data_IF_666303622501
#
_entry.id   IF_666303622501
#
_cell.length_a   1.000
_cell.length_b   1.000
_cell.length_c   1.000
_cell.angle_alpha   90.00
_cell.angle_beta   90.00
_cell.angle_gamma   90.00
#
_symmetry.space_group_name_H-M   'P 1'
#
loop_
_entity.id
_entity.type
_entity.pdbx_description
1 polymer ?
#
# COMPACT_ATOMS: atom_id res chain seq x y z
N UNK A 1 -22.66 20.63 -21.58
CA UNK A 1 -23.16 21.14 -20.45
C UNK A 1 -22.15 21.39 -19.67
N UNK A 2 -21.88 22.33 -18.67
CA UNK A 2 -21.39 22.23 -17.72
C UNK A 2 -20.91 21.55 -17.06
N UNK A 3 -19.80 21.26 -16.35
CA UNK A 3 -18.88 19.96 -15.88
C UNK A 3 -17.83 20.81 -14.85
N UNK A 4 -18.25 20.24 -13.48
CA UNK A 4 -17.51 20.61 -12.41
C UNK A 4 -16.44 20.02 -11.89
N UNK A 5 -15.17 20.05 -12.11
CA UNK A 5 -14.26 18.91 -11.71
C UNK A 5 -13.69 18.99 -10.10
N UNK A 6 -13.56 18.08 -9.49
CA UNK A 6 -12.98 18.91 -7.72
C UNK A 6 -11.99 18.17 -7.52
N UNK A 7 -11.02 18.29 -6.62
CA UNK A 7 -9.69 17.88 -6.48
C UNK A 7 -10.03 17.11 -4.98
N UNK A 8 -8.92 16.63 -4.74
CA UNK A 8 -8.76 15.58 -3.57
C UNK A 8 -8.84 16.39 -2.21
N UNK A 9 -8.95 18.01 -2.29
CA UNK A 9 -9.53 18.65 -1.25
C UNK A 9 -10.71 19.23 -0.91
N UNK A 10 -11.83 18.61 -1.80
CA UNK A 10 -12.99 19.20 -1.90
C UNK A 10 -14.32 18.31 -1.30
N UNK A 11 -14.01 17.63 -0.33
CA UNK A 11 -14.52 16.44 0.41
C UNK A 11 -15.94 17.39 1.15
N UNK A 12 -15.79 18.89 1.40
CA UNK A 12 -17.09 19.51 1.69
C UNK A 12 -18.13 19.49 0.49
N UNK A 13 -17.38 19.38 -1.05
CA UNK A 13 -18.06 19.50 -1.81
C UNK A 13 -18.84 18.38 -2.21
N UNK A 14 -18.23 17.15 -1.30
CA UNK A 14 -19.07 15.78 -1.82
C UNK A 14 -20.26 15.46 -0.73
N UNK A 15 -19.74 15.83 0.81
CA UNK A 15 -20.68 15.84 1.88
C UNK A 15 -21.74 16.79 1.79
N UNK A 16 -21.87 17.74 0.83
CA UNK A 16 -23.01 18.55 0.85
C UNK A 16 -22.91 19.91 1.73
N UNK A 17 -21.89 20.10 2.61
CA UNK A 17 -21.55 20.95 2.83
C UNK A 17 -21.26 22.55 2.68
N UNK A 18 -20.26 22.38 1.56
CA UNK A 18 -19.97 23.65 0.62
C UNK A 18 -20.78 23.91 -0.51
N UNK A 19 -21.68 25.22 -0.47
CA UNK A 19 -22.63 25.49 -1.74
C UNK A 19 -22.60 26.78 -2.53
N UNK A 20 -20.94 26.85 -2.57
CA UNK A 20 -20.46 27.55 -3.87
C UNK A 20 -19.05 26.96 -4.25
N UNK A 21 -18.57 27.73 -5.12
CA UNK A 21 -17.21 27.34 -5.52
C UNK A 21 -16.71 28.66 -6.54
N UNK A 22 -15.54 28.58 -6.67
CA UNK A 22 -15.01 30.04 -7.37
C UNK A 22 -14.35 28.85 -8.89
N UNK A 23 -14.71 29.99 -10.04
CA UNK A 23 -14.07 28.99 -11.29
C UNK A 23 -13.97 30.31 -11.96
N UNK A 24 -12.45 30.15 -12.85
CA UNK A 24 -12.56 31.23 -13.73
C UNK A 24 -13.43 31.05 -14.95
N UNK A 25 -13.95 32.57 -15.37
CA UNK A 25 -14.44 32.69 -16.60
C UNK A 25 -14.23 31.82 -17.87
N UNK A 26 -15.29 31.11 -18.31
CA UNK A 26 -15.32 29.82 -19.31
C UNK A 26 -15.65 30.89 -20.68
N UNK A 27 -15.69 30.19 -21.98
CA UNK A 27 -16.26 30.81 -23.31
C UNK A 27 -17.69 31.21 -22.74
N UNK A 28 -18.71 30.05 -21.94
CA UNK A 28 -20.25 30.09 -22.02
C UNK A 28 -20.07 30.17 -20.50
N UNK A 29 -20.10 31.49 -19.58
CA UNK A 29 -20.30 31.85 -18.50
C UNK A 29 -21.79 30.84 -17.92
N UNK A 30 -21.64 30.66 -16.45
CA UNK A 30 -22.63 29.28 -16.36
C UNK A 30 -24.06 30.57 -15.56
N UNK A 31 -25.15 30.13 -15.74
CA UNK A 31 -26.21 31.07 -15.47
C UNK A 31 -27.08 30.22 -14.29
N UNK A 32 -27.91 31.13 -13.52
CA UNK A 32 -28.80 30.96 -12.37
C UNK A 32 -30.25 29.37 -13.50
N UNK A 33 -30.25 28.94 -12.86
CA UNK A 33 -31.02 27.36 -13.28
C UNK A 33 -29.66 26.40 -14.01
N UNK A 34 -28.74 26.65 -13.92
CA UNK A 34 -27.88 25.54 -15.04
C UNK A 34 -28.13 24.42 -14.41
N UNK A 35 -27.74 23.40 -15.02
CA UNK A 35 -27.57 21.99 -14.09
C UNK A 35 -25.84 21.71 -13.91
N UNK A 36 -25.29 21.53 -13.01
CA UNK A 36 -24.09 21.29 -13.03
C UNK A 36 -23.84 19.69 -12.78
N UNK A 37 -22.62 19.00 -13.36
CA UNK A 37 -22.52 18.00 -13.40
C UNK A 37 -21.15 17.57 -12.99
N UNK A 38 -21.47 17.31 -11.81
CA UNK A 38 -20.10 17.49 -10.42
C UNK A 38 -19.22 16.10 -11.15
N UNK A 39 -17.96 15.78 -11.31
CA UNK A 39 -17.43 14.77 -11.37
C UNK A 39 -15.48 14.47 -10.73
N UNK A 40 -15.41 13.45 -10.35
CA UNK A 40 -14.24 13.65 -9.57
C UNK A 40 -13.27 12.70 -10.93
N UNK A 41 -11.65 12.86 -10.84
CA UNK A 41 -10.85 13.24 -11.33
C UNK A 41 -11.17 13.03 -12.88
N UNK A 42 -11.29 13.79 -13.46
CA UNK A 42 -11.42 14.45 -15.00
C UNK A 42 -10.34 14.13 -15.94
N UNK A 43 -9.18 13.63 -15.18
CA UNK A 43 -7.95 13.75 -16.55
C UNK A 43 -8.11 11.73 -16.50
N UNK A 44 -8.64 11.05 -15.58
CA UNK A 44 -8.23 9.87 -15.59
C UNK A 44 -9.19 9.26 -16.55
N UNK A 45 -9.00 8.04 -16.94
CA UNK A 45 -10.02 7.00 -17.37
C UNK A 45 -11.20 6.86 -16.76
N UNK A 46 -11.39 6.85 -15.52
CA UNK A 46 -12.40 6.53 -14.68
C UNK A 46 -12.55 7.75 -14.53
N UNK A 47 -13.53 8.31 -14.89
CA UNK A 47 -14.62 9.38 -14.66
C UNK A 47 -15.83 9.16 -13.41
N UNK A 48 -15.83 9.63 -12.41
CA UNK A 48 -16.48 9.42 -11.72
C UNK A 48 -17.92 10.17 -11.20
N UNK A 49 -18.86 10.43 -11.71
CA UNK A 49 -20.21 11.65 -11.46
C UNK A 49 -20.11 11.31 -9.95
N UNK A 50 -19.96 12.85 -9.26
CA UNK A 50 -20.14 12.63 -7.36
C UNK A 50 -21.49 13.11 -7.58
N UNK A 51 -22.13 14.06 -7.80
CA UNK A 51 -23.39 14.57 -7.87
C UNK A 51 -24.04 15.69 -9.32
N UNK A 52 -25.36 15.71 -9.04
CA UNK A 52 -25.72 16.86 -9.97
C UNK A 52 -26.68 17.81 -8.73
N UNK A 53 -26.23 19.43 -9.27
CA UNK A 53 -26.38 20.34 -9.15
C UNK A 53 -27.09 21.53 -9.77
N UNK A 54 -28.18 22.30 -9.11
CA UNK A 54 -28.36 23.29 -9.83
C UNK A 54 -27.84 24.73 -9.36
N UNK A 55 -27.61 25.41 -10.36
CA UNK A 55 -26.96 26.66 -10.57
C UNK A 55 -28.02 27.73 -9.30
N UNK A 56 -27.77 27.81 -7.78
CA UNK A 56 -29.05 28.74 -7.69
C UNK A 56 -28.75 30.18 -7.24
N UNK A 57 -26.84 30.50 -8.08
CA UNK A 57 -26.67 32.18 -8.00
C UNK A 57 -25.53 32.03 -8.45
N UNK A 58 -24.88 33.15 -9.03
CA UNK A 58 -23.86 33.35 -10.06
C UNK A 58 -23.55 34.68 -9.95
N UNK A 59 -22.31 34.82 -9.19
CA UNK A 59 -21.31 36.11 -9.33
C UNK A 59 -20.05 36.52 -9.97
N UNK A 60 -20.27 37.86 -10.40
CA UNK A 60 -18.84 37.68 -11.09
C UNK A 60 -17.87 38.37 -10.43
N UNK A 61 -17.01 38.18 -10.69
CA UNK A 61 -15.83 38.63 -9.43
C UNK A 61 -14.82 38.85 -10.46
N UNK A 62 -13.92 40.16 -9.79
CA UNK A 62 -12.61 40.25 -10.26
C UNK A 62 -11.39 39.36 -9.82
N UNK A 63 -10.35 39.13 -10.44
CA UNK A 63 -9.51 38.38 -9.31
C UNK A 63 -8.74 38.90 -8.33
N UNK A 64 -8.43 40.32 -8.65
CA UNK A 64 -7.99 41.51 -7.73
C UNK A 64 -8.79 41.68 -6.55
N UNK A 65 -9.99 41.40 -6.45
CA UNK A 65 -11.15 41.10 -5.24
C UNK A 65 -10.68 39.71 -4.48
N UNK A 66 -10.52 38.52 -5.07
CA UNK A 66 -10.10 37.39 -4.66
C UNK A 66 -8.78 36.92 -4.14
N UNK A 67 -7.81 37.69 -4.89
CA UNK A 67 -6.29 37.70 -3.89
C UNK A 67 -6.43 38.61 -3.04
N UNK A 68 -7.36 39.23 -2.65
CA UNK A 68 -6.78 39.90 -1.19
C UNK A 68 -7.72 39.95 -0.66
N UNK A 69 -8.66 39.19 -0.35
CA UNK A 69 -9.65 38.96 0.60
C UNK A 69 -9.71 37.85 1.30
N UNK A 70 -9.15 37.41 2.68
CA UNK A 70 -8.63 36.35 3.28
C UNK A 70 -10.38 35.94 3.75
N UNK A 71 -11.44 36.36 3.96
CA UNK A 71 -12.63 35.60 4.12
C UNK A 71 -13.21 34.72 2.98
N UNK A 72 -12.52 35.25 2.18
CA UNK A 72 -13.31 34.32 0.66
C UNK A 72 -12.16 33.46 0.28
N UNK A 73 -10.84 33.25 0.93
CA UNK A 73 -9.74 32.66 0.73
C UNK A 73 -10.60 31.18 2.00
N UNK A 74 -10.97 31.91 3.47
CA UNK A 74 -11.01 30.65 4.40
C UNK A 74 -12.62 29.97 3.59
N UNK A 75 -13.37 30.91 3.14
CA UNK A 75 -14.73 29.93 2.96
C UNK A 75 -14.66 29.57 1.65
N UNK A 76 -13.55 29.17 0.82
CA UNK A 76 -12.92 28.10 -0.15
C UNK A 76 -11.61 27.26 0.61
N UNK A 77 -11.76 27.59 1.31
CA UNK A 77 -10.89 26.03 2.35
C UNK A 77 -9.38 26.82 2.23
N UNK A 78 -9.09 27.50 2.40
CA UNK A 78 -7.98 28.30 2.14
C UNK A 78 -7.05 28.91 3.50
N UNK A 79 -5.88 28.88 4.43
CA UNK A 79 -5.87 29.53 5.20
C UNK A 79 -5.61 31.33 5.15
N UNK A 80 -5.51 31.48 4.30
CA UNK A 80 -5.31 32.86 3.71
C UNK A 80 -5.28 33.01 1.65
N UNK A 81 -5.25 34.33 2.12
CA UNK A 81 -5.38 34.66 0.18
C UNK A 81 -4.37 34.57 -0.89
N UNK A 82 -3.39 34.20 0.35
CA UNK A 82 -1.68 34.03 -0.77
C UNK A 82 -1.85 32.73 -0.80
N UNK A 83 -2.11 31.49 -0.01
CA UNK A 83 -1.80 30.61 -0.17
C UNK A 83 -3.45 29.88 -1.30
N UNK A 84 -4.36 30.50 -1.64
CA UNK A 84 -5.49 30.27 -2.39
C UNK A 84 -4.19 31.07 -3.92
N UNK A 85 -3.91 32.05 -3.50
CA UNK A 85 -3.54 32.71 -5.01
C UNK A 85 -2.07 31.97 -5.48
N UNK A 86 -1.87 31.11 -4.73
CA UNK A 86 -0.41 29.93 -5.41
C UNK A 86 -1.24 28.85 -5.69
N UNK A 87 -2.25 28.36 -5.12
CA UNK A 87 -2.98 27.10 -5.37
C UNK A 87 -3.90 27.55 -7.35
N UNK A 88 -4.18 28.97 -7.00
CA UNK A 88 -4.86 29.42 -8.40
C UNK A 88 -3.80 29.24 -9.50
N UNK A 89 -2.85 29.71 -9.53
CA UNK A 89 -1.64 30.01 -10.23
C UNK A 89 -0.98 28.85 -10.48
N UNK A 90 -1.20 27.50 -9.72
CA UNK A 90 -0.84 26.01 -9.86
C UNK A 90 -1.77 25.59 -10.89
N UNK A 91 -2.93 25.93 -10.53
CA UNK A 91 -4.59 25.24 -11.17
C UNK A 91 -4.59 25.40 -12.56
N UNK A 92 -4.45 26.90 -12.52
CA UNK A 92 -3.93 27.52 -14.04
C UNK A 92 -2.97 27.22 -15.27
N UNK A 93 -1.81 26.97 -14.57
CA UNK A 93 -0.56 26.73 -15.12
C UNK A 93 0.38 28.42 -15.14
N UNK A 94 0.00 29.43 -14.35
CA UNK A 94 0.26 30.32 -13.98
C UNK A 94 -0.08 31.55 -14.98
N UNK A 95 -1.09 31.33 -15.39
CA UNK A 95 -2.05 32.33 -16.97
C UNK A 95 -3.05 32.31 -15.98
N UNK A 96 -2.77 33.37 -14.84
CA UNK A 96 -3.73 34.14 -14.08
C UNK A 96 -3.28 35.32 -13.86
N UNK A 97 -4.04 36.84 -14.44
CA UNK A 97 -3.41 37.92 -13.94
C UNK A 97 -4.97 38.79 -13.58
N UNK A 98 -4.43 39.75 -13.03
CA UNK A 98 -5.39 40.89 -12.40
C UNK A 98 -6.72 41.17 -13.29
N UNK A 99 -6.69 41.06 -14.49
CA UNK A 99 -7.92 41.16 -15.82
C UNK A 99 -8.23 40.16 -16.19
N UNK A 100 -8.36 38.66 -15.59
CA UNK A 100 -8.56 37.95 -15.52
C UNK A 100 -10.41 37.99 -14.26
N UNK A 101 -11.20 37.52 -15.19
CA UNK A 101 -12.76 37.19 -14.46
C UNK A 101 -13.12 36.00 -13.91
N UNK A 102 -14.32 36.11 -12.71
CA UNK A 102 -14.06 34.48 -12.33
C UNK A 102 -15.78 34.82 -12.08
N UNK A 103 -16.29 33.84 -11.27
CA UNK A 103 -17.81 33.07 -11.18
C UNK A 103 -17.51 33.02 -9.97
N UNK A 104 -18.37 33.23 -8.69
CA UNK A 104 -18.75 32.90 -7.60
C UNK A 104 -19.47 31.90 -8.03
N UNK A 105 -19.84 30.56 -7.99
CA UNK A 105 -21.28 29.84 -8.54
C UNK A 105 -21.70 29.28 -7.20
N UNK A 106 -23.05 29.81 -6.93
CA UNK A 106 -23.92 29.11 -5.87
C UNK A 106 -24.53 28.06 -6.21
N UNK A 107 -24.79 26.72 -5.99
CA UNK A 107 -25.25 25.81 -6.22
C UNK A 107 -26.40 25.05 -4.99
N UNK A 108 -27.35 24.26 -5.25
CA UNK A 108 -28.05 23.31 -4.29
C UNK A 108 -27.60 22.16 -4.82
N UNK A 109 -26.92 21.21 -4.07
CA UNK A 109 -27.29 19.75 -4.68
C UNK A 109 -28.56 19.48 -5.05
N UNK A 110 -29.03 18.49 -5.86
CA UNK A 110 -30.02 18.05 -6.27
C UNK A 110 -30.70 16.96 -5.30
N UNK A 111 -31.85 16.63 -4.97
CA UNK A 111 -31.77 15.86 -3.41
C UNK A 111 -32.18 14.75 -4.69
N UNK A 112 -32.67 12.95 -4.36
CA UNK A 112 -32.21 11.77 -4.96
C UNK A 112 -33.52 12.09 -5.75
N UNK A 113 -34.85 12.22 -5.32
CA UNK A 113 -36.46 11.93 -5.91
C UNK A 113 -36.18 12.64 -6.85
N UNK A 114 -35.13 14.48 -7.19
CA UNK A 114 -35.11 14.91 -8.63
C UNK A 114 -33.97 14.34 -9.58
N UNK A 115 -33.44 13.63 -8.92
CA UNK A 115 -32.54 12.56 -9.68
C UNK A 115 -33.02 11.64 -10.98
N UNK A 116 -32.66 11.65 -12.47
CA UNK A 116 -33.62 10.76 -13.30
C UNK A 116 -32.13 10.07 -14.38
N UNK A 117 -31.21 9.81 -12.84
CA UNK A 117 -29.62 8.61 -13.61
C UNK A 117 -30.15 7.87 -12.16
N UNK A 118 -28.82 6.81 -12.41
CA UNK A 118 -28.78 5.70 -11.72
C UNK A 118 -28.27 6.25 -10.24
N UNK A 119 -29.31 5.77 -9.32
CA UNK A 119 -28.95 6.05 -7.75
C UNK A 119 -27.64 5.53 -7.41
N UNK A 120 -26.82 6.54 -7.31
CA UNK A 120 -25.50 6.16 -6.81
C UNK A 120 -25.47 6.81 -4.84
N UNK A 121 -25.27 5.98 -4.28
CA UNK A 121 -25.85 6.32 -3.13
C UNK A 121 -24.07 7.25 -2.56
N UNK A 122 -24.84 8.19 -1.69
CA UNK A 122 -23.27 9.29 -1.39
C UNK A 122 -22.23 8.10 -0.31
N UNK A 123 -23.19 7.23 0.09
CA UNK A 123 -21.84 6.53 1.28
C UNK A 123 -21.24 5.62 -0.05
N UNK A 124 -21.67 5.08 -1.12
CA UNK A 124 -21.08 3.97 -2.21
C UNK A 124 -20.08 4.83 -2.88
N UNK A 125 -20.47 6.35 -2.90
CA UNK A 125 -19.37 7.49 -3.55
C UNK A 125 -18.25 7.81 -2.94
N UNK A 126 -18.11 7.94 -1.52
CA UNK A 126 -17.35 8.23 -1.12
C UNK A 126 -16.19 6.98 -0.59
N UNK A 127 -16.75 5.78 -0.76
CA UNK A 127 -15.98 4.09 -0.19
C UNK A 127 -15.39 4.61 -1.51
N UNK A 128 -15.90 4.29 -2.84
CA UNK A 128 -14.91 4.59 -3.88
C UNK A 128 -13.72 5.44 -4.22
N UNK A 129 -14.48 6.47 -3.40
CA UNK A 129 -12.89 7.25 -3.41
C UNK A 129 -11.75 7.09 -2.17
N UNK A 130 -12.58 6.52 -1.17
CA UNK A 130 -11.88 6.36 -0.10
C UNK A 130 -10.77 5.09 -0.91
N UNK A 131 -11.13 3.94 -1.44
CA UNK A 131 -10.45 2.84 -2.19
C UNK A 131 -9.49 3.35 -3.01
N UNK A 132 -9.63 3.83 -4.12
CA UNK A 132 -9.14 5.08 -5.04
C UNK A 132 -7.68 5.25 -4.56
N UNK A 133 -7.95 6.05 -3.23
CA UNK A 133 -6.60 6.88 -2.25
C UNK A 133 -6.35 5.95 -1.58
N UNK A 134 -6.38 4.69 -1.25
CA UNK A 134 -5.84 3.62 -0.97
C UNK A 134 -4.85 3.13 -1.75
N UNK A 135 -5.02 2.58 -2.62
CA UNK A 135 -4.80 1.99 -3.59
C UNK A 135 -3.72 2.74 -4.49
N UNK A 136 -3.46 4.00 -4.09
CA UNK A 136 -2.91 5.10 -4.40
C UNK A 136 -2.15 5.55 -3.59
N UNK A 137 -1.51 5.16 -2.58
CA UNK A 137 -0.56 4.98 -1.43
C UNK A 137 -1.24 6.19 -0.35
N UNK A 138 -2.29 7.08 -0.34
CA UNK A 138 -2.50 7.97 -0.11
C UNK A 138 -3.77 7.93 1.41
N UNK A 139 -3.03 7.45 2.25
CA UNK A 139 -3.31 6.72 3.73
C UNK A 139 -4.34 7.81 4.22
N UNK A 140 -3.49 8.71 4.32
CA UNK A 140 -4.15 9.88 5.44
C UNK A 140 -5.77 10.40 4.66
N UNK A 141 -5.46 10.69 3.52
CA UNK A 141 -6.82 11.58 2.66
C UNK A 141 -7.76 9.87 2.41
N UNK A 142 -7.40 8.83 2.17
CA UNK A 142 -8.33 7.62 2.09
C UNK A 142 -8.92 7.45 3.64
N UNK A 143 -8.14 7.72 5.15
CA UNK A 143 -8.67 7.69 6.30
C UNK A 143 -10.13 8.78 6.28
N UNK A 144 -10.00 10.20 6.08
CA UNK A 144 -10.70 11.29 5.78
C UNK A 144 -11.98 10.62 5.22
N UNK A 145 -11.70 9.61 3.95
CA UNK A 145 -13.19 9.60 3.34
C UNK A 145 -14.16 8.48 4.10
N UNK A 146 -12.80 7.55 4.70
CA UNK A 146 -13.98 5.92 4.94
C UNK A 146 -14.20 7.02 6.68
N UNK A 147 -13.87 7.76 7.58
CA UNK A 147 -14.44 8.30 8.77
C UNK A 147 -15.57 9.07 7.84
N UNK A 148 -15.58 9.35 7.00
CA UNK A 148 -16.88 10.44 6.09
C UNK A 148 -18.09 9.25 5.89
N UNK A 149 -17.90 8.20 5.17
CA UNK A 149 -18.61 7.06 5.20
C UNK A 149 -19.20 6.03 6.50
N UNK A 150 -18.13 5.98 7.15
CA UNK A 150 -19.15 5.45 8.59
C UNK A 150 -19.83 6.19 9.40
N UNK A 151 -19.27 7.82 9.28
CA UNK A 151 -20.69 8.50 9.60
C UNK A 151 -21.62 8.31 9.15
N UNK A 152 -22.12 7.83 7.71
CA UNK A 152 -23.68 7.89 7.32
C UNK A 152 -23.48 6.20 7.50
N UNK A 153 -22.82 5.28 7.75
CA UNK A 153 -23.14 3.69 8.02
C UNK A 153 -22.14 3.59 9.00
N UNK A 154 -21.89 3.51 10.61
CA UNK A 154 -21.41 2.65 11.45
C UNK A 154 -21.24 2.05 11.71
N UNK A 155 -22.09 0.97 10.58
CA UNK A 155 -22.07 -0.16 11.24
C UNK A 155 -21.45 -1.65 9.70
N UNK A 156 -20.95 -0.26 9.20
CA UNK A 156 -20.65 -1.46 7.79
C UNK A 156 -19.56 -2.37 7.74
N UNK A 157 -19.28 -3.23 7.59
CA UNK A 157 -18.46 -3.99 8.13
C UNK A 157 -17.30 -3.89 7.23
N UNK A 158 -17.26 -3.72 5.75
CA UNK A 158 -16.75 -3.57 4.91
C UNK A 158 -15.64 -2.44 5.36
N UNK A 159 -16.48 -1.15 5.46
CA UNK A 159 -15.65 0.39 5.59
C UNK A 159 -14.86 0.10 6.80
N UNK A 160 -15.40 -0.61 8.14
CA UNK A 160 -14.39 -0.65 8.98
C UNK A 160 -13.02 -1.61 8.87
N UNK A 161 -13.35 -2.66 8.33
CA UNK A 161 -12.08 -3.22 7.70
C UNK A 161 -11.50 -2.70 6.98
N UNK A 162 -12.24 -1.87 6.04
CA UNK A 162 -11.02 -0.45 5.08
C UNK A 162 -10.26 0.28 5.41
N UNK A 163 -10.93 0.83 6.77
CA UNK A 163 -10.37 1.80 7.73
C UNK A 163 -9.61 0.92 8.29
N UNK A 164 -9.52 -0.16 9.17
CA UNK A 164 -8.73 -0.89 9.71
C UNK A 164 -7.34 -1.13 8.94
N UNK A 165 -7.67 -1.57 7.63
CA UNK A 165 -6.63 -1.81 7.03
C UNK A 165 -6.04 -0.26 6.25
N UNK A 166 -6.17 0.66 5.99
CA UNK A 166 -5.72 1.90 6.08
C UNK A 166 -4.82 2.60 7.11
N UNK A 167 -5.56 2.64 8.79
CA UNK A 167 -4.82 2.23 9.74
C UNK A 167 -3.28 1.45 9.84
N UNK A 168 -3.97 0.08 9.97
CA UNK A 168 -2.82 -0.47 9.93
C UNK A 168 -1.46 0.07 8.66
N UNK A 169 -1.62 0.36 7.61
CA UNK A 169 -0.43 1.13 6.77
C UNK A 169 -0.16 1.99 6.97
N UNK A 170 -0.44 2.66 8.17
CA UNK A 170 -0.39 4.22 8.55
C UNK A 170 0.88 3.95 9.97
N UNK A 171 0.39 3.09 9.92
CA UNK A 171 1.06 2.02 11.90
C UNK A 171 0.67 2.83 12.72
N UNK A 172 -0.54 2.94 12.53
CA UNK A 172 -1.85 3.34 13.50
C UNK A 172 -2.47 1.96 13.74
N UNK A 173 -1.80 1.00 14.50
CA UNK A 173 -2.33 -0.66 15.00
C UNK A 173 -3.22 -0.69 16.39
N UNK A 174 -2.88 0.49 17.00
CA UNK A 174 -4.30 0.27 18.00
C UNK A 174 -5.97 0.69 17.36
N UNK A 175 -5.47 2.16 16.70
CA UNK A 175 -7.02 2.47 15.86
C UNK A 175 -7.51 1.43 15.18
N UNK A 176 -6.99 0.84 14.40
CA UNK A 176 -6.87 -0.48 13.40
C UNK A 176 -7.34 -1.63 13.77
N UNK A 177 -6.45 -2.26 15.09
CA UNK A 177 -7.59 -2.99 16.19
C UNK A 177 -8.95 -2.94 16.79
N UNK A 178 -9.34 -1.40 16.92
CA UNK A 178 -10.57 -1.11 17.23
C UNK A 178 -11.48 -0.80 16.12
N UNK A 179 -11.19 -0.77 14.75
CA UNK A 179 -11.66 -0.98 13.47
C UNK A 179 -12.47 -2.24 13.18
N UNK A 180 -11.07 -3.34 13.73
CA UNK A 180 -11.20 -4.59 13.21
C UNK A 180 -12.24 -5.15 14.42
N UNK A 181 -12.28 -4.77 15.50
CA UNK A 181 -13.18 -5.55 16.83
C UNK A 181 -14.38 -4.98 16.25
N UNK A 182 -14.72 -3.76 16.55
CA UNK A 182 -16.11 -3.12 15.71
C UNK A 182 -16.81 -4.13 14.80
N UNK A 183 -15.69 -4.55 13.86
CA UNK A 183 -16.36 -5.13 12.18
C UNK A 183 -16.56 -6.85 12.91
N UNK A 184 -16.13 -7.46 13.66
CA UNK A 184 -16.11 -8.44 14.50
C UNK A 184 -17.37 -8.87 15.63
N UNK A 185 -17.62 -7.39 15.74
CA UNK A 185 -18.76 -7.12 16.84
C UNK A 185 -20.68 -7.82 16.14
N UNK A 186 -20.24 -7.85 14.70
CA UNK A 186 -21.36 -7.64 13.50
C UNK A 186 -20.87 -9.42 13.14
N UNK A 187 -20.00 -9.52 12.39
CA UNK A 187 -19.16 -10.60 12.05
C UNK A 187 -18.51 -11.56 12.99
N UNK A 188 -19.05 -12.17 13.72
CA UNK A 188 -17.48 -12.32 14.56
C UNK A 188 -16.63 -13.56 13.62
N UNK A 189 -17.20 -14.10 12.95
CA UNK A 189 -16.82 -15.32 12.00
C UNK A 189 -16.21 -14.94 11.01
N UNK A 190 -16.19 -13.47 10.90
CA UNK A 190 -15.23 -13.09 9.06
C UNK A 190 -13.79 -13.40 9.75
N UNK A 191 -13.64 -14.63 8.88
CA UNK A 191 -11.95 -15.14 8.68
C UNK A 191 -11.06 -13.96 8.36
N UNK A 192 -11.17 -13.12 7.23
CA UNK A 192 -10.87 -12.54 6.87
C UNK A 192 -10.24 -10.87 7.82
N UNK A 193 -11.37 -10.39 8.73
CA UNK A 193 -11.19 -9.86 9.49
C UNK A 193 -10.27 -10.29 10.36
N UNK A 194 -10.57 -11.38 11.01
CA UNK A 194 -9.81 -12.08 12.00
C UNK A 194 -8.43 -11.85 11.73
N UNK A 195 -8.07 -12.31 10.31
CA UNK A 195 -7.06 -12.44 10.03
C UNK A 195 -5.92 -11.61 9.80
N UNK A 196 -6.82 -10.06 9.25
CA UNK A 196 -6.38 -8.82 9.01
C UNK A 196 -5.68 -8.18 10.74
N UNK A 197 -6.92 -8.59 11.66
CA UNK A 197 -6.51 -8.41 13.25
C UNK A 197 -5.42 -8.93 13.71
N UNK A 198 -5.18 -10.09 13.25
CA UNK A 198 -4.28 -11.12 14.17
C UNK A 198 -2.81 -10.56 13.48
N UNK A 199 -2.96 -10.17 12.24
CA UNK A 199 -1.26 -9.31 11.46
C UNK A 199 -1.49 -7.68 12.12
N UNK A 200 -2.62 -7.01 12.41
CA UNK A 200 -2.36 -5.63 13.28
C UNK A 200 -2.16 -5.79 14.40
N UNK A 201 -2.21 -7.11 15.28
CA UNK A 201 -2.13 -7.17 16.76
C UNK A 201 0.05 -7.67 17.05
N UNK A 202 -0.10 -8.64 15.36
CA UNK A 202 1.60 -8.79 15.28
C UNK A 202 2.09 -7.48 15.59
N UNK A 203 1.97 -6.75 14.33
CA UNK A 203 2.61 -5.40 14.25
C UNK A 203 2.70 -4.77 15.21
N UNK A 204 1.37 -4.49 16.32
CA UNK A 204 1.79 -4.18 17.32
C UNK A 204 2.59 -4.44 18.23
N UNK A 205 3.32 -5.51 18.09
CA UNK A 205 4.07 -6.27 19.19
C UNK A 205 2.90 -7.20 20.07
N UNK A 206 1.13 -7.22 20.37
CA UNK A 206 1.12 -8.21 20.74
C UNK A 206 0.71 -9.61 19.87
N UNK A 207 1.88 -10.18 20.65
CA UNK A 207 2.15 -11.84 20.01
C UNK A 207 0.96 -12.67 20.43
N UNK A 208 0.26 -12.57 22.00
CA UNK A 208 -0.44 -13.24 22.35
C UNK A 208 -1.93 -13.02 21.16
N UNK A 209 -2.00 -11.94 21.46
CA UNK A 209 -3.62 -11.48 20.79
C UNK A 209 -3.84 -12.03 19.66
N UNK A 210 -2.44 -11.82 18.75
CA UNK A 210 -2.21 -12.49 17.45
C UNK A 210 -2.39 -13.74 16.96
N UNK A 211 -1.54 -14.46 18.14
CA UNK A 211 -2.21 -15.91 18.24
C UNK A 211 -3.39 -16.33 18.55
N UNK A 212 -4.38 -15.79 19.42
CA UNK A 212 -5.07 -15.61 19.90
C UNK A 212 -6.54 -15.44 18.36
N UNK A 213 -6.16 -14.39 17.54
CA UNK A 213 -7.33 -13.89 16.26
C UNK A 213 -6.63 -14.98 15.44
N UNK A 214 -5.56 -15.71 14.99
CA UNK A 214 -5.04 -16.75 14.25
C UNK A 214 -6.18 -17.64 14.71
N UNK A 215 -5.94 -17.87 16.16
CA UNK A 215 -6.58 -19.63 16.24
C UNK A 215 -7.79 -19.42 16.02
N UNK A 216 -8.81 -18.32 15.88
CA UNK A 216 -10.25 -18.18 15.89
C UNK A 216 -9.85 -18.46 14.22
N UNK A 217 -9.55 -17.50 13.78
CA UNK A 217 -9.31 -17.61 12.08
C UNK A 217 -9.44 -19.14 11.62
N UNK A 218 -8.37 -19.64 12.19
CA UNK A 218 -7.82 -21.19 11.93
C UNK A 218 -9.10 -22.12 12.50
N UNK A 219 -10.04 -22.00 13.53
CA UNK A 219 -11.05 -22.46 13.42
C UNK A 219 -12.38 -22.49 12.67
N UNK A 220 -12.68 -21.46 12.52
CA UNK A 220 -13.78 -21.29 11.20
C UNK A 220 -13.12 -21.62 9.89
N UNK A 221 -12.02 -21.42 9.31
CA UNK A 221 -11.42 -21.64 8.64
C UNK A 221 -10.05 -22.47 8.46
N UNK A 222 -10.49 -23.85 8.47
CA UNK A 222 -8.95 -24.69 8.67
C UNK A 222 -7.77 -25.24 7.58
N UNK A 223 -8.80 -24.63 6.68
CA UNK A 223 -8.31 -25.25 5.06
C UNK A 223 -7.70 -24.00 4.25
N UNK A 224 -8.28 -22.77 5.09
CA UNK A 224 -7.59 -21.10 3.96
C UNK A 224 -6.24 -21.10 3.85
N UNK A 225 -5.74 -21.11 2.47
CA UNK A 225 -4.19 -20.67 2.67
C UNK A 225 -4.01 -19.71 3.36
N UNK A 226 -4.41 -18.17 3.33
CA UNK A 226 -4.38 -16.77 4.33
C UNK A 226 -4.00 -17.27 5.44
N UNK A 227 -5.16 -17.94 6.21
CA UNK A 227 -5.21 -18.45 7.89
C UNK A 227 -3.69 -19.00 8.02
N UNK A 228 -3.82 -20.08 6.83
CA UNK A 228 -2.77 -21.08 7.28
C UNK A 228 -1.21 -20.61 7.83
N UNK A 229 -0.66 -19.62 6.17
CA UNK A 229 0.33 -18.72 5.68
C UNK A 229 0.35 -17.72 7.34
N UNK A 230 -0.30 -17.22 7.56
CA UNK A 230 -0.37 -16.04 8.73
C UNK A 230 -0.15 -16.63 10.65
N UNK A 231 -1.12 -17.79 10.35
CA UNK A 231 -0.95 -18.60 11.66
C UNK A 231 0.57 -19.15 11.65
N UNK A 232 0.99 -19.70 10.48
CA UNK A 232 2.20 -20.21 10.51
C UNK A 232 3.24 -19.08 10.56
N UNK A 233 3.56 -17.92 10.42
CA UNK A 233 4.42 -17.36 10.44
C UNK A 233 4.34 -16.60 11.74
N UNK A 234 3.15 -16.30 12.75
CA UNK A 234 2.80 -15.86 14.02
C UNK A 234 3.21 -16.45 15.19
N UNK A 235 3.47 -18.10 14.11
CA UNK A 235 3.86 -19.38 15.27
C UNK A 235 5.47 -19.29 14.92
N UNK A 236 5.68 -19.28 14.30
CA UNK A 236 7.04 -18.92 13.77
C UNK A 236 7.91 -17.86 14.63
N UNK A 237 7.25 -16.78 14.63
CA UNK A 237 7.52 -15.69 15.83
C UNK A 237 7.62 -15.85 17.19
N UNK A 238 6.77 -16.89 17.26
CA UNK A 238 6.56 -16.90 18.50
C UNK A 238 7.73 -18.05 18.92
N UNK A 239 8.89 -18.51 18.32
CA UNK A 239 9.70 -19.70 18.38
C UNK A 239 8.46 -21.29 18.78
N UNK A 240 7.86 -21.54 18.11
CA UNK A 240 6.90 -22.45 17.98
C UNK A 240 6.99 -23.08 17.22
N UNK A 241 8.44 -23.40 16.79
CA UNK A 241 8.95 -23.74 15.32
C UNK A 241 8.26 -25.15 15.18
N UNK A 242 8.01 -25.91 15.66
CA UNK A 242 7.51 -27.19 15.16
C UNK A 242 5.76 -26.76 15.51
N UNK A 243 5.08 -26.11 15.51
CA UNK A 243 4.19 -26.05 15.41
C UNK A 243 3.86 -24.86 13.60
N UNK A 244 4.47 -24.32 13.62
CA UNK A 244 4.54 -23.15 12.25
C UNK A 244 4.96 -24.52 11.67
N UNK A 245 6.04 -25.09 11.69
CA UNK A 245 5.93 -26.00 9.90
C UNK A 245 4.83 -27.14 10.19
N UNK A 246 4.12 -27.67 11.08
CA UNK A 246 3.21 -28.60 10.56
C UNK A 246 1.97 -27.79 9.88
N UNK A 247 2.13 -26.60 10.51
CA UNK A 247 0.98 -25.41 9.59
C UNK A 247 1.26 -25.24 8.22
N UNK A 248 2.68 -24.92 7.65
CA UNK A 248 2.76 -24.83 6.22
C UNK A 248 3.14 -26.15 5.85
N UNK A 249 3.58 -27.07 6.40
CA UNK A 249 3.33 -28.45 5.90
C UNK A 249 1.93 -29.29 5.32
N UNK A 250 0.88 -28.34 6.22
CA UNK A 250 -0.22 -28.52 5.44
C UNK A 250 -1.00 -27.39 4.37
N UNK A 251 -0.22 -26.37 4.52
CA UNK A 251 -0.55 -25.29 3.19
C UNK A 251 0.17 -25.61 2.45
N UNK A 252 1.41 -26.40 2.41
CA UNK A 252 1.56 -27.08 0.83
C UNK A 252 1.18 -27.88 -0.01
N UNK A 253 0.26 -28.94 1.31
CA UNK A 253 -0.71 -29.74 0.43
C UNK A 253 -1.98 -29.27 0.26
N UNK A 254 -2.54 -28.05 0.14
CA UNK A 254 -3.35 -27.27 -0.57
C UNK A 254 -3.16 -26.40 -1.51
N UNK A 255 -1.79 -25.95 -1.42
CA UNK A 255 -1.58 -24.75 -2.25
C UNK A 255 0.18 -24.67 -2.28
N UNK A 256 0.22 -26.50 -3.51
CA UNK A 256 1.50 -26.57 -3.30
C UNK A 256 2.85 -25.70 -4.79
N UNK A 257 1.82 -25.40 -5.31
CA UNK A 257 2.28 -23.84 -6.55
C UNK A 257 2.69 -22.95 -6.16
N UNK A 258 2.86 -22.49 -4.65
CA UNK A 258 2.53 -21.14 -4.41
C UNK A 258 4.70 -21.08 -4.15
N UNK A 259 5.49 -20.48 -4.53
CA UNK A 259 6.77 -20.76 -4.14
C UNK A 259 6.68 -19.68 -2.37
N UNK A 260 6.03 -19.18 -2.21
CA UNK A 260 6.30 -17.82 -0.92
C UNK A 260 6.24 -19.25 0.13
N UNK A 261 5.07 -20.47 0.17
CA UNK A 261 5.14 -20.97 1.14
C UNK A 261 6.19 -22.16 1.28
N UNK A 262 6.55 -22.79 -0.17
CA UNK A 262 7.87 -23.16 0.34
C UNK A 262 9.46 -22.04 0.78
N UNK A 263 9.19 -21.15 0.45
CA UNK A 263 10.00 -20.35 1.18
C UNK A 263 10.04 -20.13 2.53
N UNK A 264 9.16 -20.11 3.14
CA UNK A 264 8.70 -20.05 4.69
C UNK A 264 9.11 -21.19 4.97
N UNK A 265 8.90 -22.12 4.74
CA UNK A 265 9.19 -23.70 5.14
C UNK A 265 10.26 -23.31 5.34
N UNK A 266 11.14 -23.22 4.00
CA UNK A 266 12.99 -23.60 3.97
C UNK A 266 13.49 -22.65 5.23
N UNK A 267 12.77 -21.07 5.04
CA UNK A 267 13.57 -20.62 6.25
C UNK A 267 13.20 -20.73 7.84
N UNK A 268 12.00 -21.15 8.00
CA UNK A 268 12.37 -22.01 9.62
C UNK A 268 12.90 -23.06 9.73
N UNK A 269 12.83 -24.29 7.95
CA UNK A 269 14.35 -25.28 8.41
C UNK A 269 15.47 -24.89 9.15
N UNK A 270 15.88 -23.82 8.18
CA UNK A 270 17.21 -23.08 8.64
C UNK A 270 17.19 -22.22 10.17
N UNK A 271 16.33 -21.56 10.37
CA UNK A 271 16.16 -21.48 11.55
C UNK A 271 16.56 -22.93 12.91
N UNK A 272 15.28 -23.79 12.03
CA UNK A 272 15.97 -25.01 13.01
C UNK A 272 17.11 -25.46 13.20
N UNK A 273 17.77 -25.23 12.07
CA UNK A 273 19.42 -25.91 11.89
C UNK A 273 18.87 -27.01 11.12
N UNK A 274 17.49 -27.68 10.45
CA UNK A 274 17.26 -28.62 9.31
C UNK A 274 17.92 -28.53 7.89
N UNK A 275 18.94 -28.09 7.63
CA UNK A 275 19.69 -27.84 6.81
C UNK A 275 18.94 -27.88 5.22
N UNK A 276 19.26 -29.29 5.16
CA UNK A 276 18.75 -30.14 4.46
C UNK A 276 17.80 -30.33 3.69
N UNK A 277 16.98 -30.40 4.57
CA UNK A 277 15.55 -30.26 4.04
C UNK A 277 15.12 -28.53 4.07
N UNK A 278 15.55 -27.53 4.37
CA UNK A 278 15.23 -26.19 3.98
C UNK A 278 15.83 -26.17 2.80
N UNK A 279 17.00 -26.63 1.77
CA UNK A 279 17.45 -26.39 0.39
C UNK A 279 16.32 -27.35 0.06
N UNK A 280 16.36 -28.73 0.47
CA UNK A 280 14.72 -29.06 -0.45
C UNK A 280 13.63 -28.00 -0.86
N UNK A 281 13.24 -27.51 0.37
CA UNK A 281 11.95 -26.41 0.41
C UNK A 281 12.40 -25.37 -0.44
N UNK A 282 13.70 -25.19 -0.65
CA UNK A 282 14.31 -24.04 -1.43
C UNK A 282 14.22 -24.44 -3.52
N UNK A 283 14.79 -25.17 -3.45
CA UNK A 283 14.66 -25.66 -4.56
C UNK A 283 13.31 -26.12 -5.54
N UNK A 284 12.06 -26.35 -4.37
CA UNK A 284 10.65 -26.94 -4.86
C UNK A 284 10.12 -25.05 -5.17
N UNK A 285 10.29 -24.48 -4.43
CA UNK A 285 10.36 -22.89 -4.67
C UNK A 285 10.81 -22.40 -5.97
N UNK A 286 11.83 -22.61 -6.07
CA UNK A 286 12.75 -22.63 -7.51
C UNK A 286 11.73 -23.15 -8.69
N UNK A 287 11.31 -24.74 -8.57
CA UNK A 287 10.98 -25.27 -9.30
C UNK A 287 9.76 -25.15 -9.68
N UNK A 288 8.03 -24.71 -8.96
CA UNK A 288 7.17 -24.07 -8.87
C UNK A 288 7.25 -22.88 -9.94
N UNK A 289 8.33 -21.96 -9.94
CA UNK A 289 8.54 -20.53 -10.47
C UNK A 289 9.06 -20.55 -11.65
N UNK A 290 9.48 -22.33 -12.40
CA UNK A 290 10.01 -22.41 -13.88
C UNK A 290 8.94 -21.91 -15.08
N UNK A 291 8.23 -22.27 -15.02
CA UNK A 291 6.42 -21.41 -15.41
C UNK A 291 6.48 -20.38 -16.16
N UNK A 292 6.97 -19.27 -15.41
CA UNK A 292 6.62 -17.79 -15.94
C UNK A 292 7.77 -17.40 -15.14
N UNK A 293 8.45 -16.30 -15.92
CA UNK A 293 9.66 -15.49 -16.39
C UNK A 293 10.41 -14.48 -15.20
N UNK A 294 9.72 -15.23 -13.97
CA UNK A 294 10.26 -14.73 -12.78
C UNK A 294 11.14 -15.85 -11.15
N UNK A 295 11.76 -15.96 -12.14
CA UNK A 295 12.48 -17.51 -10.96
C UNK A 295 13.07 -16.49 -9.90
N UNK A 296 12.41 -17.21 -9.00
CA UNK A 296 12.66 -16.10 -7.25
C UNK A 296 14.62 -16.58 -6.62
N UNK A 297 14.98 -14.83 -7.32
CA UNK A 297 16.63 -15.07 -7.23
C UNK A 297 17.22 -15.13 -5.45
N UNK A 298 15.69 -14.32 -4.98
CA UNK A 298 15.69 -14.70 -3.61
C UNK A 298 15.74 -15.83 -2.68
N UNK A 299 15.08 -17.08 -3.40
CA UNK A 299 15.13 -18.12 -2.79
C UNK A 299 16.33 -19.15 -3.11
N UNK A 300 16.77 -18.85 -4.45
CA UNK A 300 18.27 -19.35 -4.71
C UNK A 300 19.26 -18.95 -3.93
N UNK A 301 19.61 -17.79 -3.19
CA UNK A 301 19.96 -17.13 -2.64
C UNK A 301 20.40 -17.23 -1.30
N UNK A 302 18.58 -17.85 -0.60
CA UNK A 302 18.86 -18.48 0.78
C UNK A 302 19.16 -19.68 0.28
N UNK A 303 18.64 -20.78 -0.62
CA UNK A 303 19.39 -21.78 -0.66
C UNK A 303 21.27 -22.10 -0.86
N UNK A 304 21.94 -20.76 -1.29
CA UNK A 304 23.14 -20.59 -1.40
C UNK A 304 23.97 -20.11 0.33
N UNK A 305 22.77 -19.76 1.00
CA UNK A 305 23.53 -19.53 2.16
C UNK A 305 23.09 -20.84 3.54
N UNK A 306 21.75 -21.87 2.88
CA UNK A 306 22.24 -22.81 3.50
C UNK A 306 23.08 -23.98 3.21
N UNK A 307 23.56 -23.81 1.99
CA UNK A 307 25.10 -24.44 1.51
C UNK A 307 25.97 -24.09 2.39
N UNK A 308 26.45 -22.53 2.30
CA UNK A 308 27.35 -22.27 3.01
C UNK A 308 27.28 -22.53 4.83
N UNK A 309 25.93 -22.85 5.40
CA UNK A 309 26.39 -23.64 6.75
C UNK A 309 26.42 -24.79 6.43
N UNK A 310 25.94 -25.82 5.94
CA UNK A 310 26.04 -26.91 5.24
C UNK A 310 28.16 -27.48 5.04
N UNK A 311 28.53 -26.05 5.06
CA UNK A 311 29.85 -26.34 4.50
C UNK A 311 30.38 -26.52 2.89
N UNK A 312 29.05 -26.70 2.54
CA UNK A 312 28.78 -27.05 0.73
C UNK A 312 29.50 -25.94 -0.10
N UNK A 313 30.59 -24.62 0.15
CA UNK A 313 30.73 -23.82 -0.47
C UNK A 313 30.67 -23.45 -2.16
N UNK A 314 31.54 -25.26 -2.96
CA UNK A 314 30.94 -25.09 -4.09
C UNK A 314 29.44 -24.41 -4.66
N UNK A 315 29.05 -25.60 -3.82
CA UNK A 315 27.52 -25.31 -4.29
C UNK A 315 26.64 -24.45 -3.87
N UNK A 316 26.84 -23.04 -3.17
CA UNK A 316 26.84 -21.95 -2.33
C UNK A 316 27.12 -21.02 -3.83
N UNK A 317 28.61 -20.91 -4.04
CA UNK A 317 28.84 -20.22 -5.19
C UNK A 317 27.98 -20.60 -6.44
N UNK A 318 27.44 -21.39 -7.20
CA UNK A 318 26.89 -22.03 -8.00
C UNK A 318 25.81 -21.43 -7.79
N UNK A 319 24.79 -21.05 -6.61
CA UNK A 319 24.08 -20.77 -6.17
C UNK A 319 23.52 -19.42 -6.40
N UNK A 320 24.49 -18.71 -5.74
CA UNK A 320 25.07 -16.92 -5.65
C UNK A 320 25.30 -16.41 -7.33
N UNK A 321 26.00 -17.66 -8.12
CA UNK A 321 25.96 -17.42 -9.34
C UNK A 321 24.87 -17.40 -10.69
N UNK A 322 24.15 -18.02 -10.08
CA UNK A 322 22.53 -18.62 -10.79
C UNK A 322 21.82 -16.98 -10.16
N UNK A 323 21.26 -16.51 -8.79
CA UNK A 323 20.68 -15.50 -8.18
C UNK A 323 21.34 -13.97 -9.27
N UNK A 324 22.63 -14.20 -9.43
CA UNK A 324 23.25 -12.62 -10.23
C UNK A 324 22.74 -12.65 -11.65
N UNK A 325 22.71 -14.06 -11.80
CA UNK A 325 22.30 -13.92 -13.24
C UNK A 325 20.95 -13.37 -13.54
N UNK A 326 20.00 -13.79 -12.52
CA UNK A 326 19.01 -13.28 -12.38
C UNK A 326 18.99 -11.20 -12.47
N UNK A 327 19.46 -11.70 -11.52
CA UNK A 327 19.51 -9.99 -10.70
C UNK A 327 20.72 -9.60 -10.89
N UNK A 328 21.50 -8.85 -11.56
CA UNK A 328 22.87 -8.53 -11.85
C UNK A 328 23.22 -7.70 -11.16
N UNK A 329 22.12 -6.94 -10.52
CA UNK A 329 22.50 -5.36 -9.31
C UNK A 329 22.04 -5.69 -8.27
N UNK A 330 22.06 -7.05 -7.60
CA UNK A 330 21.42 -7.23 -6.35
C UNK A 330 22.59 -7.08 -5.06
N UNK A 331 22.72 -6.33 -4.52
CA UNK A 331 24.05 -6.03 -3.56
C UNK A 331 24.09 -6.98 -2.82
N UNK A 332 23.34 -7.21 -2.16
CA UNK A 332 23.20 -8.95 -1.41
C UNK A 332 23.76 -10.13 -1.86
N UNK A 333 23.51 -10.63 -3.16
CA UNK A 333 23.95 -11.47 -4.22
C UNK A 333 25.52 -11.88 -3.83
N UNK A 334 25.98 -10.16 -4.78
CA UNK A 334 27.12 -10.25 -4.88
C UNK A 334 28.12 -10.15 -3.59
N UNK A 335 27.63 -9.39 -2.30
CA UNK A 335 28.15 -9.50 -1.18
C UNK A 335 28.52 -11.26 -0.38
N UNK A 336 27.28 -11.92 -0.78
CA UNK A 336 27.25 -12.97 -0.41
C UNK A 336 28.50 -13.81 -1.18
N UNK A 337 28.32 -13.86 -2.76
CA UNK A 337 29.85 -14.36 -3.37
C UNK A 337 30.63 -14.30 -3.24
N UNK A 338 31.08 -12.88 -2.66
CA UNK A 338 32.24 -12.06 -1.86
C UNK A 338 33.03 -13.23 -0.66
N UNK A 339 32.02 -13.46 0.07
CA UNK A 339 32.12 -13.64 1.14
C UNK A 339 32.27 -15.71 0.76
N UNK A 340 31.67 -16.23 0.14
CA UNK A 340 32.27 -18.18 -0.35
C UNK A 340 32.84 -17.79 -1.04
N UNK A 341 33.63 -16.84 -1.70
CA UNK A 341 35.03 -16.55 -2.63
C UNK A 341 36.05 -16.63 -1.68
N UNK A 342 36.24 -15.86 -0.92
CA UNK A 342 37.15 -15.47 0.23
C UNK A 342 37.40 -16.97 1.26
N UNK A 343 35.73 -17.93 1.63
CA UNK A 343 36.11 -19.10 2.37
C UNK A 343 36.78 -20.15 1.30
N UNK A 344 36.67 -20.17 0.25
CA UNK A 344 37.49 -20.43 -0.65
C UNK A 344 38.56 -20.72 -0.88
N UNK A 345 39.62 -19.63 -0.27
CA UNK A 345 40.73 -18.70 -0.59
C UNK A 345 40.79 -17.68 -1.90
N UNK A 346 39.66 -17.68 -2.81
CA UNK A 346 39.54 -16.88 -4.12
C UNK A 346 39.74 -15.50 -3.73
N UNK A 347 40.71 -14.75 -3.43
CA UNK A 347 40.85 -13.37 -2.60
C UNK A 347 40.88 -13.00 -3.93
N UNK A 348 40.94 -13.04 -5.31
CA UNK A 348 41.45 -11.79 -6.08
C UNK A 348 39.95 -11.95 -6.63
N UNK A 349 39.13 -13.07 -6.98
CA UNK A 349 37.56 -12.99 -7.47
C UNK A 349 36.30 -12.54 -6.45
N UNK A 350 37.00 -12.55 -4.84
CA UNK A 350 36.14 -12.18 -4.08
C UNK A 350 36.48 -10.77 -3.74
N UNK A 351 37.67 -9.83 -3.89
CA UNK A 351 37.90 -8.41 -4.29
C UNK A 351 37.33 -7.83 -5.09
N UNK A 352 36.92 -8.49 -6.53
CA UNK A 352 36.05 -8.30 -8.00
C UNK A 352 34.45 -8.29 -7.33
N UNK A 353 34.48 -9.53 -6.37
CA UNK A 353 32.77 -9.19 -5.68
C UNK A 353 32.35 -8.12 -4.99
N UNK A 354 33.43 -7.35 -3.65
CA UNK A 354 33.30 -6.64 -3.07
C UNK A 354 33.49 -5.16 -3.82
N UNK A 355 34.44 -5.22 -4.74
CA UNK A 355 34.37 -3.81 -5.52
C UNK A 355 33.34 -3.71 -6.44
N UNK A 356 32.48 -4.43 -6.54
CA UNK A 356 31.15 -4.62 -7.63
C UNK A 356 30.20 -4.14 -6.41
N UNK A 357 29.74 -4.13 -4.83
CA UNK A 357 29.21 -4.15 -3.87
C UNK A 357 29.52 -2.41 -3.66
N UNK A 358 30.59 -2.02 -3.79
CA UNK A 358 31.23 -0.91 -3.29
C UNK A 358 31.14 0.18 -4.09
N UNK A 359 30.78 -0.17 -5.22
CA UNK A 359 30.35 0.58 -6.66
C UNK A 359 28.77 1.38 -6.81
N UNK A 360 28.21 0.42 -5.72
CA UNK A 360 27.17 0.61 -6.12
C UNK A 360 26.06 1.25 -4.81
N UNK A 361 27.36 0.69 -3.86
CA UNK A 361 26.74 1.36 -2.08
C UNK A 361 28.30 1.42 -1.89
N UNK A 362 28.66 2.69 -1.79
CA UNK A 362 30.28 3.42 -0.98
C UNK A 362 30.48 3.20 0.04
N UNK A 363 29.15 3.14 0.64
CA UNK A 363 29.06 3.45 2.40
C UNK A 363 28.49 1.90 2.86
N UNK A 364 28.68 1.00 2.46
CA UNK A 364 28.78 -0.31 2.61
C UNK A 364 29.83 -0.82 3.16
N UNK A 365 30.34 -0.87 4.67
CA UNK A 365 31.32 -1.39 5.89
C UNK A 365 31.37 -2.62 5.93
N UNK A 366 30.71 -3.78 5.58
CA UNK A 366 30.93 -4.87 5.51
C UNK A 366 31.79 -5.39 4.25
N UNK A 367 31.24 -5.05 2.86
CA UNK A 367 32.16 -5.13 1.98
C UNK A 367 33.77 -4.90 1.53
N UNK A 368 33.69 -2.93 2.60
CA UNK A 368 34.87 -2.60 2.44
C UNK A 368 35.75 -3.49 3.53
N UNK A 369 34.94 -3.71 4.97
CA UNK A 369 35.87 -4.69 5.96
C UNK A 369 36.52 -5.96 4.89
N UNK A 370 35.36 -6.81 4.40
CA UNK A 370 35.95 -8.23 3.78
C UNK A 370 36.98 -7.85 2.90
N UNK A 371 36.71 -7.02 1.81
CA UNK A 371 37.69 -6.53 0.81
C UNK A 371 39.37 -6.45 1.39
N UNK A 372 39.35 -5.45 2.36
CA UNK A 372 40.76 -5.09 3.22
C UNK A 372 41.22 -7.03 3.52
N UNK A 373 40.72 -7.46 4.28
CA UNK A 373 41.17 -8.93 4.92
C UNK A 373 41.49 -9.38 3.56
N UNK A 374 40.70 -9.65 2.35
CA UNK A 374 40.96 -10.57 1.20
C UNK A 374 41.87 -9.67 1.23
N UNK A 375 42.98 -8.67 0.84
CA UNK A 375 44.00 -7.81 0.09
C UNK A 375 45.08 -7.99 1.33
N UNK A 376 44.82 -8.73 2.55
CA UNK A 376 46.05 -8.94 3.76
C UNK A 376 46.31 -10.35 3.40
N UNK A 377 45.50 -10.89 2.30
CA UNK A 377 45.89 -12.93 2.69
C UNK A 377 46.91 -12.67 1.05
N UNK A 378 46.79 -11.50 0.72
CA UNK A 378 47.57 -11.96 -1.32
C UNK A 378 48.49 -12.50 -0.86
#
# INVERSE_FOLDING_TARGET
MPILSFSSNDIDVITGKKRRTIRKLWKTPLKKGDRLYCYWNLVSKEKMKIFEAIVTDVEDIAFEDIINNDDVAREEGFKDSKEMLKEFKKMYGGRVDNSDKFQIIYFKKLDIDDWKGDKIDEKSMITKRADILFDSGKFDKSTMCYDAALRIDPYDVYLLNKQGDNLSRLGEFDEAIECYDKALDIEPDNVYILNNKAIALLNAGDLEGALKSSTIAYNYSPSSPIVLYWRGFILEILGEYDKALRVYDKLIVIDSENPEVWNSRGNLLTDMGRLEEAIESFDRAVEVCLDDSEMDADSINRMGNAYIDLGKLDEALECFNTAISLEKNNIDFLLNKGVVLMELGKFEEAVDSFNKVLLRNPDNEDAFFLKEECLDNF
#
